data_IF_689267980822
#
_entry.id   IF_689267980822
#
_cell.length_a   1.000
_cell.length_b   1.000
_cell.length_c   1.000
_cell.angle_alpha   90.00
_cell.angle_beta   90.00
_cell.angle_gamma   90.00
#
_symmetry.space_group_name_H-M   'P 1'
#
loop_
_entity.id
_entity.type
_entity.pdbx_description
1 polymer ?
#
# COMPACT_ATOMS: atom_id res chain seq x y z
N UNK A 1 8.86 15.43 8.92
CA UNK A 1 9.19 15.06 9.59
C UNK A 1 9.26 14.26 11.25
N UNK A 2 9.31 13.20 11.64
CA UNK A 2 9.21 12.49 12.44
C UNK A 2 9.81 13.26 13.74
N UNK A 3 9.31 13.33 14.93
CA UNK A 3 9.52 14.32 16.15
C UNK A 3 10.96 13.87 16.73
N UNK A 4 11.45 14.55 17.23
CA UNK A 4 13.44 14.57 17.76
C UNK A 4 12.70 13.28 18.92
N UNK A 5 13.57 12.33 19.27
CA UNK A 5 13.12 11.18 20.19
C UNK A 5 12.87 11.96 21.05
N UNK A 6 12.26 11.53 22.76
CA UNK A 6 12.15 12.17 23.89
C UNK A 6 13.87 12.14 24.67
N UNK A 7 13.83 13.39 24.86
CA UNK A 7 15.60 13.08 25.67
C UNK A 7 14.67 11.79 27.32
N UNK A 8 16.27 10.92 26.93
CA UNK A 8 16.24 10.19 27.54
C UNK A 8 16.11 10.47 29.22
N UNK A 9 16.10 11.68 29.87
CA UNK A 9 16.03 11.94 31.11
C UNK A 9 14.70 12.27 31.32
N UNK A 10 13.72 12.60 30.13
CA UNK A 10 12.31 12.36 30.75
C UNK A 10 11.28 11.75 31.11
N UNK A 11 10.43 11.82 31.98
CA UNK A 11 9.56 11.05 32.85
C UNK A 11 8.63 10.33 32.07
N UNK A 12 8.39 9.15 31.57
CA UNK A 12 7.94 7.62 30.97
C UNK A 12 6.44 8.89 30.61
N UNK A 13 5.54 9.24 31.49
CA UNK A 13 4.30 9.97 31.43
C UNK A 13 4.76 11.38 30.12
N UNK A 14 5.71 11.99 30.37
CA UNK A 14 5.85 13.42 29.70
C UNK A 14 6.70 12.28 28.30
N UNK A 15 7.03 11.59 28.17
CA UNK A 15 7.56 10.95 26.67
C UNK A 15 5.96 10.26 25.99
N UNK A 16 5.52 9.34 26.75
CA UNK A 16 3.82 8.93 26.27
C UNK A 16 3.02 10.16 25.74
N UNK A 17 2.86 11.36 26.67
CA UNK A 17 2.32 12.05 26.26
C UNK A 17 2.90 13.32 24.64
N UNK A 18 4.43 13.05 24.88
CA UNK A 18 4.76 13.93 23.42
C UNK A 18 4.84 13.04 22.11
N UNK A 19 4.53 11.83 22.18
CA UNK A 19 4.52 10.62 21.45
C UNK A 19 3.31 11.01 21.13
N UNK A 20 1.71 10.43 22.30
CA UNK A 20 0.46 10.67 21.89
C UNK A 20 -0.11 12.11 21.14
N UNK A 21 0.57 12.89 21.02
CA UNK A 21 0.41 14.45 20.47
C UNK A 21 0.89 14.63 19.46
N UNK A 22 1.44 13.72 18.59
CA UNK A 22 2.32 13.37 17.13
C UNK A 22 0.76 13.02 16.64
N UNK A 23 1.07 13.61 15.11
CA UNK A 23 -0.10 13.27 13.73
C UNK A 23 0.50 11.71 13.05
N UNK A 24 1.77 11.35 13.70
CA UNK A 24 2.38 10.43 13.46
C UNK A 24 2.12 8.54 14.35
N UNK A 25 1.60 9.38 15.77
CA UNK A 25 0.86 8.51 16.42
C UNK A 25 -0.84 8.07 15.85
N UNK A 26 -1.51 8.97 15.61
CA UNK A 26 -2.93 8.73 15.22
C UNK A 26 -2.53 8.19 13.63
N UNK A 27 -1.51 8.30 13.09
CA UNK A 27 -1.30 7.40 12.11
C UNK A 27 -1.14 5.71 11.96
N UNK A 28 -0.37 5.77 13.31
CA UNK A 28 -0.29 4.31 13.66
C UNK A 28 -1.44 4.12 14.47
N UNK A 29 -2.10 4.72 15.26
CA UNK A 29 -3.49 4.02 16.11
C UNK A 29 -4.38 3.61 14.60
N UNK A 30 -4.37 4.33 13.55
CA UNK A 30 -5.74 3.81 12.29
C UNK A 30 -4.62 2.99 12.08
N UNK A 31 -3.58 2.28 11.80
CA UNK A 31 -3.31 1.25 10.98
C UNK A 31 -3.31 -0.20 11.88
N UNK A 32 -3.15 0.24 13.25
CA UNK A 32 -3.48 -0.79 14.72
C UNK A 32 -5.27 -1.33 14.50
N UNK A 33 -5.85 -0.12 14.00
CA UNK A 33 -7.61 -0.06 13.91
C UNK A 33 -7.91 -0.95 12.94
N UNK A 34 -7.31 -0.61 12.01
CA UNK A 34 -7.11 -1.51 10.39
C UNK A 34 -6.74 -2.83 10.79
N UNK A 35 -6.24 -3.21 11.40
CA UNK A 35 -5.59 -5.00 11.88
C UNK A 35 -6.75 -5.16 12.63
N UNK A 36 -6.87 -4.58 13.75
CA UNK A 36 -7.89 -5.10 14.70
C UNK A 36 -9.06 -5.43 14.06
N UNK A 37 -9.39 -4.88 13.08
CA UNK A 37 -10.73 -4.48 12.57
C UNK A 37 -10.99 -5.68 11.57
N UNK A 38 -9.91 -5.89 10.85
CA UNK A 38 -9.66 -6.91 9.66
C UNK A 38 -9.66 -8.50 10.21
N UNK A 39 -8.89 -8.40 11.45
CA UNK A 39 -8.55 -9.51 12.03
C UNK A 39 -9.90 -10.12 12.44
N UNK A 40 -11.09 -9.09 13.38
CA UNK A 40 -12.07 -9.56 13.88
C UNK A 40 -13.23 -9.84 12.69
N UNK A 41 -13.28 -9.19 11.58
CA UNK A 41 -13.67 -9.68 9.94
C UNK A 41 -13.29 -10.63 10.18
N UNK A 42 -12.29 -11.37 9.95
CA UNK A 42 -11.45 -12.89 9.49
C UNK A 42 -12.25 -13.70 10.04
N UNK A 43 -12.80 -13.80 11.81
CA UNK A 43 -13.36 -14.03 12.49
C UNK A 43 -14.94 -14.85 12.07
N UNK A 44 -15.63 -13.82 11.17
CA UNK A 44 -16.95 -13.58 11.09
C UNK A 44 -16.92 -15.00 9.41
N UNK A 45 -15.56 -14.88 8.98
CA UNK A 45 -15.84 -16.06 8.01
C UNK A 45 -15.23 -17.72 8.28
N UNK A 46 -14.77 -17.85 9.69
CA UNK A 46 -14.74 -19.04 10.63
C UNK A 46 -16.65 -19.22 11.20
N UNK A 47 -16.94 -18.72 11.24
CA UNK A 47 -18.40 -19.00 11.91
C UNK A 47 -19.32 -18.34 11.01
N UNK A 48 -18.94 -18.55 9.28
CA UNK A 48 -20.10 -18.55 8.10
C UNK A 48 -21.09 -17.70 8.31
N UNK A 49 -20.21 -16.29 9.31
CA UNK A 49 -21.63 -14.85 9.72
C UNK A 49 -21.13 -13.51 9.06
N UNK A 50 -20.26 -13.30 8.32
CA UNK A 50 -19.71 -13.01 7.05
C UNK A 50 -20.60 -11.67 6.73
N UNK A 51 -21.91 -11.65 6.93
CA UNK A 51 -22.97 -10.83 6.83
C UNK A 51 -23.86 -9.79 8.03
N UNK A 52 -23.07 -10.43 9.36
CA UNK A 52 -23.66 -10.21 10.48
C UNK A 52 -23.71 -8.66 10.58
N UNK A 53 -24.11 -7.89 11.80
CA UNK A 53 -24.33 -5.90 11.43
C UNK A 53 -22.74 -6.01 11.92
N UNK A 54 -22.29 -6.86 12.91
CA UNK A 54 -20.58 -6.92 13.57
C UNK A 54 -19.24 -7.36 12.51
N UNK A 55 -19.77 -8.48 11.42
CA UNK A 55 -18.74 -8.20 9.99
C UNK A 55 -19.05 -6.92 9.56
N UNK A 56 -19.85 -6.13 9.12
CA UNK A 56 -20.22 -4.78 8.29
C UNK A 56 -19.48 -4.38 9.18
N UNK A 57 -19.58 -4.23 10.30
CA UNK A 57 -18.88 -2.65 11.40
C UNK A 57 -17.65 -2.66 11.00
N UNK A 58 -16.75 -3.92 11.32
CA UNK A 58 -15.47 -3.93 11.26
C UNK A 58 -15.01 -3.67 10.17
N UNK A 59 -15.77 -4.37 8.82
CA UNK A 59 -15.31 -4.32 7.79
C UNK A 59 -15.05 -2.55 7.13
N UNK A 60 -16.40 -1.87 7.20
CA UNK A 60 -16.17 -0.66 6.96
C UNK A 60 -15.19 0.44 8.10
N UNK A 61 -15.36 -0.27 9.40
CA UNK A 61 -14.05 0.60 10.21
C UNK A 61 -12.62 -0.06 9.49
N UNK A 62 -12.56 -1.23 8.90
CA UNK A 62 -10.93 -1.28 8.16
C UNK A 62 -10.75 -0.13 7.50
N UNK A 63 -11.62 0.04 6.72
CA UNK A 63 -11.52 1.37 5.17
C UNK A 63 -11.60 2.77 6.30
N UNK A 64 -12.21 2.70 7.21
CA UNK A 64 -12.17 4.27 7.51
C UNK A 64 -11.07 4.37 7.88
N UNK A 65 -10.15 3.30 8.86
CA UNK A 65 -9.13 3.12 9.54
C UNK A 65 -8.13 3.25 8.06
N UNK A 66 -8.25 3.33 6.98
CA UNK A 66 -7.46 3.08 5.68
C UNK A 66 -7.53 4.62 5.06
N UNK A 67 -8.67 5.38 5.31
CA UNK A 67 -8.58 6.30 4.50
C UNK A 67 -8.16 7.57 5.53
N UNK A 68 -8.12 7.07 7.15
CA UNK A 68 -7.83 7.94 8.10
C UNK A 68 -6.18 7.64 7.75
N UNK A 69 -5.81 7.19 7.78
CA UNK A 69 -3.61 6.89 7.34
C UNK A 69 -3.75 7.34 6.13
N UNK A 70 -3.97 6.81 5.02
CA UNK A 70 -3.69 7.21 4.01
C UNK A 70 -3.88 9.06 3.69
N UNK A 71 -5.04 9.50 4.31
CA UNK A 71 -5.58 11.04 4.41
C UNK A 71 -4.16 11.67 5.18
N UNK A 72 -3.69 10.95 6.40
CA UNK A 72 -2.54 11.88 7.27
C UNK A 72 -1.33 12.06 5.91
N UNK A 73 -1.02 10.89 5.18
CA UNK A 73 0.10 11.08 4.64
C UNK A 73 -0.27 11.91 3.63
N UNK A 74 -1.42 11.75 2.85
CA UNK A 74 -1.44 12.68 1.53
C UNK A 74 -1.94 14.15 2.27
N UNK A 75 -2.00 14.42 3.67
CA UNK A 75 -2.26 15.46 3.93
C UNK A 75 -0.06 16.29 4.62
N UNK A 76 -0.10 15.27 4.55
CA UNK A 76 1.42 15.48 4.94
C UNK A 76 2.53 16.22 3.66
N UNK A 77 2.17 15.03 2.23
CA UNK A 77 2.92 15.55 1.32
C UNK A 77 2.79 16.47 0.43
N UNK A 78 1.12 16.48 0.48
CA UNK A 78 0.81 18.23 0.29
C UNK A 78 1.29 19.15 0.60
N UNK A 79 1.61 19.41 2.35
CA UNK A 79 1.86 20.72 2.88
C UNK A 79 3.56 20.35 2.54
N UNK A 80 3.62 19.16 1.77
CA UNK A 80 5.26 19.03 2.49
C UNK A 80 5.64 19.58 0.46
N UNK A 81 4.90 19.27 -0.61
CA UNK A 81 5.27 19.63 -1.70
C UNK A 81 4.71 20.69 -2.82
N UNK A 82 3.58 21.20 -1.93
CA UNK A 82 2.77 22.11 -2.94
C UNK A 82 2.78 23.41 -2.25
N UNK A 83 3.23 24.57 -2.75
CA UNK A 83 3.33 25.88 -2.19
C UNK A 83 2.20 26.81 -2.64
N UNK A 84 2.08 27.86 -2.00
CA UNK A 84 1.24 28.87 -2.92
C UNK A 84 1.47 29.72 -4.06
N UNK A 85 0.36 29.93 -4.77
CA UNK A 85 0.89 29.98 -6.35
C UNK A 85 0.95 28.29 -7.28
N UNK A 86 1.19 27.50 -6.94
CA UNK A 86 1.53 26.36 -7.93
C UNK A 86 0.07 26.37 -8.99
N UNK A 87 0.15 25.80 -10.24
CA UNK A 87 -0.70 25.72 -11.42
C UNK A 87 -1.47 24.84 -10.48
N UNK A 88 -3.27 25.24 -10.31
CA UNK A 88 -3.99 23.84 -10.18
C UNK A 88 -3.54 22.41 -10.97
N UNK A 89 -3.36 22.62 -12.71
CA UNK A 89 -3.16 21.64 -13.14
C UNK A 89 -1.55 20.16 -12.81
N UNK A 90 -0.80 20.84 -12.53
CA UNK A 90 0.37 20.56 -12.32
C UNK A 90 0.05 20.27 -10.49
N UNK A 91 -0.57 20.96 -9.58
CA UNK A 91 -0.95 20.21 -8.31
C UNK A 91 -1.53 19.03 -8.21
N UNK A 92 -2.59 18.66 -9.77
CA UNK A 92 -3.42 17.63 -9.75
C UNK A 92 -2.76 16.55 -10.26
N UNK A 93 -1.90 16.91 -11.18
CA UNK A 93 -0.66 15.89 -11.53
C UNK A 93 0.18 15.53 -10.87
N UNK A 94 0.40 15.75 -9.84
CA UNK A 94 1.51 15.56 -8.80
C UNK A 94 0.87 14.79 -7.56
N UNK A 95 -0.41 15.05 -7.37
CA UNK A 95 -1.33 14.23 -6.18
C UNK A 95 -1.71 12.83 -6.84
N UNK A 96 -2.59 13.03 -8.29
CA UNK A 96 -3.00 11.88 -8.53
C UNK A 96 -1.59 10.65 -9.16
N UNK A 97 -0.36 11.29 -9.35
CA UNK A 97 0.71 10.39 -9.53
C UNK A 97 1.72 9.99 -8.43
N UNK A 98 1.11 10.26 -6.80
CA UNK A 98 1.56 9.97 -5.51
C UNK A 98 0.43 8.65 -5.10
N UNK A 99 1.14 7.66 -4.81
CA UNK A 99 0.55 5.54 -4.55
C UNK A 99 -0.14 6.30 -3.30
N UNK A 100 -0.08 7.46 -2.28
CA UNK A 100 -0.65 7.21 -1.37
C UNK A 100 -1.86 8.10 -1.61
N UNK A 101 -2.55 8.87 -2.67
CA UNK A 101 -3.48 9.56 -3.34
C UNK A 101 -4.31 8.32 -3.58
N UNK A 102 -3.63 7.45 -4.49
CA UNK A 102 -4.52 6.41 -5.10
C UNK A 102 -4.78 5.38 -4.12
N UNK A 103 -3.88 5.04 -2.90
CA UNK A 103 -4.53 4.24 -2.05
C UNK A 103 -5.81 4.91 -0.82
N UNK A 104 -5.60 6.29 -1.17
CA UNK A 104 -6.67 7.17 -0.18
C UNK A 104 -7.98 7.15 -1.27
N UNK A 105 -8.14 7.03 -2.35
CA UNK A 105 -9.58 7.00 -3.60
C UNK A 105 -9.45 5.91 -3.52
N UNK A 106 -9.25 4.64 -3.63
CA UNK A 106 -9.84 3.03 -3.44
C UNK A 106 -9.80 2.85 -2.47
N UNK A 107 -9.24 3.20 -1.33
CA UNK A 107 -10.31 2.85 0.45
C UNK A 107 -11.20 3.46 0.73
N UNK A 108 -11.84 4.76 0.00
CA UNK A 108 -12.97 5.35 0.00
C UNK A 108 -14.19 4.85 -1.06
N UNK A 109 -13.65 4.38 -2.33
CA UNK A 109 -14.55 3.44 -2.86
C UNK A 109 -14.77 1.95 -2.32
N UNK A 110 -14.12 1.59 -1.70
CA UNK A 110 -14.25 0.49 -0.91
C UNK A 110 -14.76 0.31 0.57
N UNK A 111 -14.83 1.65 1.05
CA UNK A 111 -15.51 1.97 2.23
C UNK A 111 -17.14 2.44 1.90
N UNK A 112 -17.56 2.33 0.34
CA UNK A 112 -18.96 2.63 0.00
C UNK A 112 -19.14 1.71 -0.62
N UNK A 113 -18.67 0.34 -1.05
CA UNK A 113 -18.88 -0.36 -2.23
C UNK A 113 -19.68 -1.52 -1.24
N UNK A 114 -19.93 -2.66 -2.22
CA UNK A 114 -20.14 -3.57 -1.45
C UNK A 114 -19.35 -4.65 -0.89
N UNK A 115 -19.10 -5.96 -0.09
CA UNK A 115 -18.09 -6.00 0.79
C UNK A 115 -17.16 -6.81 0.04
N UNK A 116 -15.93 -6.62 -0.20
CA UNK A 116 -15.42 -7.66 -0.83
C UNK A 116 -13.61 -7.58 -0.05
N UNK A 117 -13.95 -8.92 0.34
CA UNK A 117 -12.70 -9.21 1.56
C UNK A 117 -11.16 -9.09 1.09
N UNK A 118 -11.36 -9.67 -0.19
CA UNK A 118 -10.15 -9.83 -0.77
C UNK A 118 -9.06 -8.26 -0.65
N UNK A 119 -10.18 -7.15 -0.91
CA UNK A 119 -9.92 -5.73 -0.95
C UNK A 119 -8.90 -5.37 0.20
N UNK A 120 -9.74 -6.07 1.69
CA UNK A 120 -8.87 -5.66 2.12
C UNK A 120 -6.87 -6.19 2.73
N UNK A 121 -6.78 -7.26 1.40
CA UNK A 121 -5.56 -7.96 2.02
C UNK A 121 -4.55 -7.05 1.64
N UNK A 122 -4.50 -6.05 0.75
CA UNK A 122 -3.25 -4.90 0.55
C UNK A 122 -3.09 -4.47 2.01
N UNK A 123 -4.39 -3.90 2.19
CA UNK A 123 -3.89 -2.79 3.24
C UNK A 123 -3.29 -3.28 4.54
N UNK A 124 -4.24 -4.79 4.78
CA UNK A 124 -3.09 -5.51 6.08
C UNK A 124 -2.02 -5.79 5.73
N UNK A 125 -1.27 -6.10 4.86
CA UNK A 125 0.37 -6.09 4.67
C UNK A 125 0.66 -5.19 4.84
N UNK A 126 0.36 -3.63 4.16
CA UNK A 126 0.84 -2.59 4.45
C UNK A 126 0.81 -2.23 5.97
N UNK A 127 -0.47 -2.43 6.43
CA UNK A 127 -0.71 -2.32 8.06
C UNK A 127 0.27 -2.89 9.11
N UNK A 128 0.71 -3.93 9.08
CA UNK A 128 1.69 -4.84 9.29
C UNK A 128 3.13 -4.39 10.13
N UNK A 129 3.50 -3.69 8.34
CA UNK A 129 4.75 -3.48 8.11
C UNK A 129 4.69 -1.64 9.03
N UNK A 130 4.03 -0.83 8.88
CA UNK A 130 3.67 0.21 9.25
C UNK A 130 3.52 -0.24 11.24
N UNK A 131 2.62 -0.82 11.78
CA UNK A 131 2.65 -1.00 13.14
C UNK A 131 4.10 -1.72 13.58
N UNK A 132 4.69 -2.25 12.87
CA UNK A 132 5.82 -3.23 13.32
C UNK A 132 6.60 -1.54 13.12
N UNK A 133 7.03 -1.10 12.32
CA UNK A 133 8.46 -0.10 11.53
C UNK A 133 8.05 0.98 13.50
N UNK A 134 7.14 1.03 13.08
CA UNK A 134 6.47 2.57 14.40
C UNK A 134 6.59 1.62 15.83
N UNK A 135 6.32 0.71 15.95
CA UNK A 135 6.69 -0.15 17.24
C UNK A 135 8.18 -0.05 17.28
N UNK A 136 8.96 -0.42 16.87
CA UNK A 136 10.70 -0.65 16.47
C UNK A 136 11.53 0.99 16.87
N UNK A 137 10.26 2.03 16.04
CA UNK A 137 11.32 3.36 15.99
C UNK A 137 10.57 4.20 17.04
N UNK A 138 9.54 4.16 17.14
CA UNK A 138 9.19 5.18 18.39
C UNK A 138 8.62 4.17 19.92
N UNK A 139 7.49 3.49 19.57
CA UNK A 139 7.03 2.70 20.97
C UNK A 139 8.06 2.38 22.03
N UNK A 140 8.80 1.11 21.41
CA UNK A 140 10.24 0.79 22.00
C UNK A 140 11.19 2.30 22.73
N UNK A 141 11.86 2.53 22.13
CA UNK A 141 12.35 3.81 22.36
C UNK A 141 11.64 5.05 23.69
N UNK A 142 10.36 4.77 23.58
CA UNK A 142 9.28 5.65 24.61
C UNK A 142 9.58 5.04 25.73
N UNK A 143 9.15 3.44 25.51
CA UNK A 143 9.10 2.92 26.64
C UNK A 143 10.66 2.47 27.51
N UNK A 144 11.60 1.94 26.39
CA UNK A 144 12.66 1.84 26.48
C UNK A 144 14.19 3.30 25.99
N UNK A 145 14.14 3.95 26.38
CA UNK A 145 15.17 4.92 25.64
C UNK A 145 16.70 4.70 25.86
N UNK A 146 17.62 4.16 24.46
CA UNK A 146 18.75 3.81 24.31
C UNK A 146 19.70 4.65 25.38
N UNK A 147 19.86 3.51 26.44
CA UNK A 147 21.04 4.13 27.28
C UNK A 147 22.73 4.83 26.12
N UNK A 148 22.56 6.06 26.37
CA UNK A 148 23.99 6.53 25.41
C UNK A 148 25.09 5.87 25.91
N UNK A 149 26.18 5.03 25.26
CA UNK A 149 27.19 4.52 25.57
C UNK A 149 28.09 5.70 26.64
N UNK A 150 28.53 4.78 28.04
CA UNK A 150 29.28 5.93 28.43
C UNK A 150 30.82 6.18 27.57
N UNK A 151 30.66 7.45 27.73
CA UNK A 151 31.83 8.10 26.79
C UNK A 151 31.38 8.70 25.09
N UNK A 152 30.12 8.00 24.66
CA UNK A 152 29.23 9.16 23.78
C UNK A 152 29.14 10.39 23.55
N UNK A 153 29.81 11.63 22.92
CA UNK A 153 29.23 12.83 22.64
C UNK A 153 28.03 12.83 21.95
N UNK A 154 27.41 13.88 22.03
CA UNK A 154 25.99 13.54 21.19
C UNK A 154 25.92 13.81 19.70
N UNK A 155 27.33 14.08 19.37
CA UNK A 155 27.93 14.30 17.98
C UNK A 155 28.71 13.46 17.14
N UNK A 156 28.35 11.97 17.51
CA UNK A 156 29.27 10.98 16.77
C UNK A 156 28.71 10.52 15.89
N UNK A 157 28.27 10.22 14.35
CA UNK A 157 27.88 9.50 13.48
C UNK A 157 28.21 8.64 13.54
N UNK A 158 27.24 6.99 13.89
CA UNK A 158 27.62 6.25 14.59
C UNK A 158 27.58 4.99 15.68
N UNK A 159 27.40 5.64 16.28
CA UNK A 159 27.42 5.21 17.80
C UNK A 159 26.05 4.10 17.64
N UNK A 160 26.28 2.89 17.63
CA UNK A 160 25.48 1.65 17.39
C UNK A 160 24.49 1.93 18.66
N UNK A 161 23.15 2.54 18.79
CA UNK A 161 22.58 2.77 19.70
C UNK A 161 21.89 1.42 20.02
N UNK A 162 22.50 0.89 21.87
CA UNK A 162 22.21 -0.87 21.63
C UNK A 162 20.60 -0.80 21.64
N UNK A 163 19.61 -1.39 20.49
CA UNK A 163 18.46 -1.32 20.49
C UNK A 163 18.12 -2.49 21.14
N UNK A 164 17.07 -2.84 21.71
CA UNK A 164 16.37 -4.07 22.18
C UNK A 164 16.27 -5.33 21.70
N UNK A 165 16.19 -6.31 22.04
CA UNK A 165 16.10 -7.60 21.34
C UNK A 165 14.91 -7.68 20.79
N UNK A 166 13.70 -7.23 21.30
CA UNK A 166 12.74 -6.92 20.61
C UNK A 166 12.33 -6.06 19.24
N UNK A 167 13.21 -5.00 19.35
CA UNK A 167 13.43 -3.66 18.32
C UNK A 167 14.48 -4.58 17.41
N UNK A 168 15.35 -5.00 17.34
CA UNK A 168 16.11 -5.93 16.33
C UNK A 168 15.43 -7.38 15.66
N UNK A 169 14.41 -7.33 16.25
CA UNK A 169 13.88 -9.13 16.05
C UNK A 169 12.45 -7.78 14.73
N UNK A 170 11.99 -7.41 15.63
CA UNK A 170 10.96 -6.47 14.44
C UNK A 170 11.80 -5.93 13.06
N UNK A 171 13.44 -5.33 13.50
CA UNK A 171 14.27 -5.14 12.46
C UNK A 171 14.08 -6.00 11.16
N UNK A 172 14.52 -7.69 11.49
CA UNK A 172 15.07 -8.45 10.55
C UNK A 172 14.10 -8.91 10.31
N UNK A 173 12.82 -9.06 11.07
CA UNK A 173 11.26 -9.03 10.30
C UNK A 173 10.91 -8.30 9.09
N UNK A 174 11.36 -6.85 9.25
CA UNK A 174 10.92 -5.87 8.49
C UNK A 174 11.56 -6.15 6.97
N UNK A 175 12.97 -6.69 7.30
CA UNK A 175 14.17 -6.59 6.40
C UNK A 175 14.02 -7.52 5.34
N UNK A 176 13.57 -9.09 6.38
CA UNK A 176 13.35 -10.55 5.89
C UNK A 176 12.46 -10.36 5.07
N UNK A 177 11.29 -9.84 5.06
CA UNK A 177 9.76 -10.27 4.44
C UNK A 177 9.71 -9.21 3.53
N UNK A 178 10.11 -7.86 3.78
CA UNK A 178 9.69 -6.72 2.87
C UNK A 178 9.05 -7.20 1.23
N UNK A 179 10.81 -7.73 0.62
CA UNK A 179 10.22 -7.96 -0.94
C UNK A 179 8.63 -8.81 -1.15
N UNK A 180 9.57 -9.76 -0.26
CA UNK A 180 8.25 -11.12 -0.65
C UNK A 180 6.81 -10.64 -0.05
N UNK A 181 6.63 -9.82 0.77
CA UNK A 181 5.19 -9.00 1.12
C UNK A 181 4.79 -8.34 0.27
N UNK A 182 5.89 -7.49 -0.38
CA UNK A 182 5.51 -6.59 -1.64
C UNK A 182 5.03 -7.22 -2.87
N UNK A 183 5.60 -8.06 -3.14
CA UNK A 183 5.12 -9.36 -4.48
C UNK A 183 4.19 -10.35 -4.14
N UNK A 184 3.48 -10.12 -2.88
CA UNK A 184 2.30 -10.97 -2.28
C UNK A 184 1.23 -9.65 -2.59
N UNK A 185 1.71 -8.36 -2.25
CA UNK A 185 0.39 -7.00 -2.64
C UNK A 185 0.22 -7.00 -4.03
N UNK A 186 1.17 -6.77 -4.84
CA UNK A 186 1.04 -7.07 -6.02
C UNK A 186 0.44 -8.25 -6.70
N UNK A 187 0.54 -9.33 -6.53
CA UNK A 187 -0.46 -10.76 -6.89
C UNK A 187 -2.00 -10.17 -5.97
N UNK A 188 -2.01 -10.09 -4.91
CA UNK A 188 -3.58 -9.57 -4.78
C UNK A 188 -4.28 -8.64 -4.88
N UNK A 189 -3.55 -7.72 -5.34
CA UNK A 189 -3.80 -6.09 -6.22
C UNK A 189 -4.31 -6.52 -7.87
N UNK A 190 -3.48 -7.80 -8.35
CA UNK A 190 -3.31 -8.38 -9.70
C UNK A 190 -5.36 -9.66 -9.78
N UNK A 191 -5.01 -9.73 -8.70
CA UNK A 191 -6.11 -11.22 -8.10
C UNK A 191 -7.15 -10.76 -7.55
N UNK A 192 -7.39 -9.12 -7.38
CA UNK A 192 -8.69 -8.25 -6.96
C UNK A 192 -9.02 -8.15 -8.16
N UNK A 193 -8.19 -7.55 -9.31
CA UNK A 193 -8.95 -7.41 -10.53
C UNK A 193 -9.41 -8.31 -11.20
N UNK A 194 -8.77 -9.74 -11.60
CA UNK A 194 -9.64 -10.65 -11.83
C UNK A 194 -10.74 -10.95 -11.56
N UNK A 195 -10.95 -10.78 -9.84
CA UNK A 195 -12.33 -11.56 -8.88
C UNK A 195 -13.30 -10.16 -9.46
N UNK A 196 -13.13 -9.29 -10.01
CA UNK A 196 -13.82 -7.83 -10.32
C UNK A 196 -14.46 -8.01 -11.41
N UNK A 197 -13.58 -8.58 -12.89
CA UNK A 197 -13.79 -8.80 -13.97
C UNK A 197 -14.73 -9.82 -13.80
N UNK A 198 -14.64 -10.94 -13.30
CA UNK A 198 -15.19 -12.45 -12.83
C UNK A 198 -16.63 -11.67 -12.78
N UNK A 199 -16.73 -10.94 -11.44
CA UNK A 199 -17.85 -10.01 -10.59
C UNK A 199 -18.54 -9.00 -12.38
N UNK A 200 -18.13 -8.76 -13.06
CA UNK A 200 -18.75 -8.01 -14.42
C UNK A 200 -19.12 -8.70 -15.32
N UNK A 201 -18.71 -10.09 -15.46
CA UNK A 201 -18.99 -11.02 -16.41
C UNK A 201 -20.46 -11.62 -15.69
N UNK A 202 -20.75 -11.75 -14.23
CA UNK A 202 -22.09 -12.22 -13.96
C UNK A 202 -22.98 -10.89 -13.50
N UNK A 203 -22.35 -10.07 -14.51
CA UNK A 203 -23.67 -8.33 -14.09
C UNK A 203 -24.14 -8.26 -12.80
N UNK A 204 -23.19 -8.67 -11.48
CA UNK A 204 -23.50 -7.90 -10.33
C UNK A 204 -23.87 -6.36 -10.44
N UNK A 205 -24.84 -5.91 -10.07
CA UNK A 205 -25.06 -4.34 -9.53
C UNK A 205 -23.92 -3.59 -9.58
N UNK A 206 -23.11 -2.64 -10.14
CA UNK A 206 -22.01 -1.95 -10.16
C UNK A 206 -20.61 -2.28 -10.21
N UNK A 207 -20.86 -3.69 -10.55
CA UNK A 207 -19.47 -4.22 -11.21
C UNK A 207 -18.94 -3.87 -11.94
N UNK A 208 -19.30 -3.52 -12.82
CA UNK A 208 -18.46 -2.70 -14.10
C UNK A 208 -18.03 -1.38 -13.89
N UNK A 209 -18.59 -0.39 -13.24
CA UNK A 209 -17.76 0.67 -12.37
C UNK A 209 -17.07 0.58 -11.41
N UNK A 210 -17.20 -0.48 -10.50
CA UNK A 210 -16.02 -0.85 -10.13
C UNK A 210 -14.84 -1.58 -10.86
N UNK A 211 -14.63 -2.68 -11.73
CA UNK A 211 -13.58 -2.85 -12.41
C UNK A 211 -13.02 -1.49 -13.23
N UNK A 212 -14.11 -0.59 -14.06
CA UNK A 212 -13.26 0.52 -14.53
C UNK A 212 -12.19 1.30 -13.86
N UNK A 213 -13.15 1.74 -12.49
CA UNK A 213 -12.53 2.23 -11.49
C UNK A 213 -11.13 1.33 -11.16
N UNK A 214 -10.96 -0.10 -10.40
CA UNK A 214 -10.08 -0.30 -10.31
C UNK A 214 -8.92 -0.75 -11.40
N UNK A 215 -9.29 -0.59 -12.63
CA UNK A 215 -8.11 -0.67 -13.79
C UNK A 215 -7.45 0.54 -13.78
N UNK A 216 -7.92 1.72 -13.65
CA UNK A 216 -7.30 2.65 -13.62
C UNK A 216 -6.11 2.72 -12.24
N UNK A 217 -6.81 2.07 -11.26
CA UNK A 217 -5.83 1.84 -9.49
C UNK A 217 -4.74 1.00 -10.22
N UNK A 218 -4.82 -0.17 -10.80
CA UNK A 218 -3.82 -1.11 -11.23
C UNK A 218 -3.42 -0.27 -12.05
N UNK A 219 -3.67 0.27 -13.27
CA UNK A 219 -2.43 0.52 -14.13
C UNK A 219 -1.75 2.09 -13.44
N UNK A 220 -2.36 2.44 -12.72
CA UNK A 220 -1.56 3.31 -11.74
C UNK A 220 -0.49 2.81 -10.88
N UNK A 221 -0.78 1.66 -10.77
CA UNK A 221 0.14 0.65 -10.02
C UNK A 221 1.27 0.15 -10.97
N UNK A 222 1.05 -0.20 -11.96
CA UNK A 222 1.72 -0.74 -13.04
C UNK A 222 3.05 0.07 -12.98
N UNK A 223 2.42 1.68 -12.99
CA UNK A 223 3.66 2.43 -13.54
C UNK A 223 4.32 2.49 -12.40
N UNK A 224 4.06 2.16 -11.06
CA UNK A 224 4.88 3.01 -9.97
C UNK A 224 5.27 1.98 -9.31
N UNK A 225 5.01 0.53 -9.88
CA UNK A 225 5.60 -0.38 -8.71
C UNK A 225 6.48 -1.75 -9.27
N UNK A 226 7.45 -1.88 -9.42
CA UNK A 226 8.34 -2.58 -9.99
C UNK A 226 7.85 -4.30 -9.55
N UNK A 227 7.22 -4.36 -8.31
CA UNK A 227 6.73 -5.74 -8.30
C UNK A 227 5.39 -5.95 -8.69
N UNK A 228 4.52 -4.92 -9.04
CA UNK A 228 3.05 -5.16 -10.22
C UNK A 228 3.92 -5.34 -11.33
N UNK A 229 4.80 -4.95 -11.74
CA UNK A 229 5.71 -5.12 -13.14
C UNK A 229 6.38 -6.62 -13.67
N UNK A 230 6.35 -6.67 -12.60
CA UNK A 230 7.46 -8.57 -12.32
C UNK A 230 5.74 -9.18 -12.17
N UNK A 231 5.20 -9.35 -11.70
CA UNK A 231 3.97 -10.19 -11.27
C UNK A 231 3.25 -9.89 -12.34
N UNK A 232 2.88 -9.18 -13.27
CA UNK A 232 2.58 -9.15 -14.68
C UNK A 232 3.40 -9.82 -15.57
N UNK A 233 4.64 -9.88 -15.68
CA UNK A 233 5.87 -10.31 -16.17
C UNK A 233 5.48 -11.93 -15.91
N UNK A 234 5.91 -12.27 -14.56
CA UNK A 234 5.87 -13.97 -14.63
C UNK A 234 4.56 -14.35 -14.42
N UNK A 235 3.49 -13.85 -14.47
CA UNK A 235 2.20 -14.17 -15.09
C UNK A 235 2.27 -14.24 -16.95
N UNK A 236 2.37 -13.79 -17.47
CA UNK A 236 2.36 -13.60 -19.04
C UNK A 236 3.55 -14.93 -19.37
N UNK A 237 4.71 -15.31 -18.43
CA UNK A 237 5.86 -15.73 -19.09
C UNK A 237 5.49 -17.61 -18.51
N UNK A 238 4.18 -17.52 -17.65
CA UNK A 238 4.30 -18.45 -17.29
C UNK A 238 2.92 -19.27 -18.26
N UNK A 239 1.97 -18.35 -18.69
CA UNK A 239 0.54 -18.26 -19.90
C UNK A 239 1.62 -19.07 -21.40
N UNK A 240 2.90 -18.17 -21.46
CA UNK A 240 3.59 -18.18 -22.79
C UNK A 240 4.26 -19.81 -22.87
N UNK A 241 4.94 -19.84 -21.74
CA UNK A 241 5.04 -21.27 -21.43
C UNK A 241 4.52 -22.49 -21.85
N UNK A 242 3.35 -22.44 -21.16
CA UNK A 242 1.81 -23.39 -21.19
C UNK A 242 1.65 -23.51 -22.20
N UNK A 243 1.06 -22.12 -23.52
CA UNK A 243 0.69 -22.12 -24.95
C UNK A 243 1.93 -22.70 -25.72
N UNK A 244 3.41 -22.66 -25.22
CA UNK A 244 4.50 -23.50 -26.26
C UNK A 244 4.01 -24.76 -26.57
N UNK A 245 3.10 -25.76 -25.51
CA UNK A 245 3.11 -27.05 -25.67
C UNK A 245 2.70 -27.50 -26.86
N UNK A 246 3.17 -28.74 -27.73
CA UNK A 246 2.32 -28.94 -28.55
C UNK A 246 0.72 -29.18 -28.81
N UNK A 247 0.75 -29.93 -27.47
CA UNK A 247 -0.67 -30.32 -27.12
C UNK A 247 -1.68 -29.52 -26.97
N UNK A 248 -1.09 -28.12 -26.90
CA UNK A 248 -2.11 -26.99 -26.45
C UNK A 248 -3.21 -26.41 -27.86
N UNK A 249 -4.22 -26.31 -27.41
CA UNK A 249 -5.42 -25.91 -27.82
C UNK A 249 -5.13 -24.73 -29.16
N UNK A 250 -5.46 -24.70 -30.10
CA UNK A 250 -4.50 -23.52 -31.44
C UNK A 250 -5.47 -22.50 -30.71
N UNK A 251 -7.01 -22.34 -30.38
CA UNK A 251 -7.71 -21.72 -30.36
C UNK A 251 -8.08 -20.43 -28.59
N UNK A 252 -7.18 -21.29 -28.05
CA UNK A 252 -6.64 -20.94 -26.80
C UNK A 252 -5.37 -20.17 -27.21
N UNK A 253 -4.46 -20.80 -27.84
CA UNK A 253 -3.10 -20.05 -28.26
C UNK A 253 -3.86 -18.66 -29.04
N UNK A 254 -4.20 -18.58 -29.94
CA UNK A 254 -4.98 -17.17 -30.50
C UNK A 254 -5.67 -16.33 -29.76
N UNK A 255 -6.44 -16.99 -28.66
CA UNK A 255 -7.00 -16.27 -27.98
C UNK A 255 -5.85 -15.58 -27.10
N UNK A 256 -4.73 -16.38 -26.49
CA UNK A 256 -3.98 -15.33 -25.85
C UNK A 256 -2.75 -14.40 -26.52
N UNK A 257 -2.49 -14.94 -27.71
CA UNK A 257 -1.87 -13.35 -28.45
C UNK A 257 -2.72 -12.59 -28.61
N UNK A 258 -4.53 -12.92 -28.58
CA UNK A 258 -5.28 -11.55 -28.88
C UNK A 258 -5.32 -10.82 -27.80
N UNK A 259 -5.16 -11.22 -26.26
CA UNK A 259 -4.72 -10.50 -25.09
C UNK A 259 -3.77 -9.99 -24.70
N UNK A 260 -2.71 -10.98 -25.39
CA UNK A 260 -1.53 -10.16 -25.54
C UNK A 260 -1.32 -8.49 -26.23
N UNK A 261 -2.25 -8.67 -27.80
CA UNK A 261 -2.26 -7.21 -28.43
C UNK A 261 -2.59 -6.32 -28.00
N UNK A 262 -4.27 -7.12 -27.57
CA UNK A 262 -5.12 -5.82 -26.91
C UNK A 262 -4.35 -5.22 -25.78
N UNK A 263 -3.64 -6.36 -24.74
CA UNK A 263 -3.22 -5.72 -23.28
C UNK A 263 -1.88 -4.76 -23.83
N UNK A 264 -1.14 -4.32 -25.02
CA UNK A 264 -0.41 -3.99 -25.65
C UNK A 264 -1.01 -2.81 -25.74
N UNK A 265 -1.81 -2.61 -26.61
CA UNK A 265 -2.73 -2.08 -27.57
C UNK A 265 -3.39 -0.85 -26.27
N UNK A 266 -3.54 -0.78 -24.98
CA UNK A 266 -4.22 -0.71 -23.72
C UNK A 266 -2.75 0.59 -23.12
N UNK A 267 -2.10 -0.66 -22.84
CA UNK A 267 -0.87 0.34 -22.35
C UNK A 267 -0.49 1.04 -23.18
N UNK A 268 -0.06 1.17 -24.07
CA UNK A 268 0.28 2.30 -25.37
C UNK A 268 -0.83 3.66 -25.40
N UNK A 269 -2.25 3.19 -25.29
CA UNK A 269 -3.19 4.15 -25.54
C UNK A 269 -3.27 4.86 -24.33
N UNK A 270 -3.33 4.27 -22.75
CA UNK A 270 -3.12 4.80 -21.29
C UNK A 270 -1.80 5.64 -21.35
N UNK A 271 -0.87 5.76 -22.25
CA UNK A 271 0.49 6.44 -21.78
C UNK A 271 0.40 7.77 -21.95
N UNK A 272 -0.18 8.66 -20.44
CA UNK A 272 -0.12 9.74 -19.93
C UNK A 272 1.27 11.05 -21.26
N UNK A 273 2.49 10.06 -21.21
CA UNK A 273 3.51 10.73 -21.42
C UNK A 273 3.70 11.06 -23.17
N UNK A 274 2.67 10.74 -24.20
CA UNK A 274 2.51 10.50 -25.04
C UNK A 274 1.64 11.64 -25.72
N UNK A 275 0.79 11.91 -24.42
CA UNK A 275 -0.33 13.37 -24.79
C UNK A 275 0.10 14.34 -23.71
N UNK A 276 1.03 14.50 -22.71
CA UNK A 276 1.99 15.25 -22.69
C UNK A 276 2.98 16.28 -23.34
N UNK A 277 3.22 15.97 -24.16
CA UNK A 277 3.96 16.38 -25.29
C UNK A 277 5.67 16.14 -24.75
N UNK A 278 6.12 14.86 -24.89
CA UNK A 278 7.38 15.07 -25.83
C UNK A 278 8.63 16.03 -24.66
N UNK A 279 8.26 16.36 -23.37
CA UNK A 279 9.06 16.83 -22.90
C UNK A 279 9.88 15.77 -21.81
N UNK A 280 11.53 15.83 -23.08
CA UNK A 280 12.80 15.12 -22.06
C UNK A 280 12.44 14.05 -21.64
N UNK A 281 12.83 13.02 -22.22
CA UNK A 281 13.29 11.79 -22.07
C UNK A 281 15.15 11.92 -21.97
N UNK A 282 15.58 12.67 -20.85
CA UNK A 282 17.37 13.01 -20.31
C UNK A 282 17.69 11.76 -20.68
N UNK A 283 18.57 11.90 -21.75
CA UNK A 283 19.74 11.11 -21.80
C UNK A 283 20.75 10.51 -20.22
N UNK A 284 20.57 9.82 -19.99
CA UNK A 284 21.51 9.20 -18.77
C UNK A 284 22.92 9.57 -19.51
N UNK A 285 24.06 10.74 -18.69
CA UNK A 285 25.20 11.20 -19.22
C UNK A 285 25.72 9.37 -18.83
N UNK A 286 26.88 9.30 -19.94
CA UNK A 286 28.17 8.30 -19.17
C UNK A 286 28.79 8.56 -18.15
#
# INVERSE_FOLDING_TARGET
MAPPPPPANASLGERLTRLATTLQFAWFLGHFTLLVSVFRYGLSYFTFNYYSKWAAFTYRLAFISAVATYGIVVFKAYRARVKPGDPIGRTAMLLLSDENVQYLLISLVWLYSRQIPLALLPFTVYSVFHVATYTRTNIIPTLSPPKAAPGSTPTSPGAAKSQSPLANSIGRFVKEYYDSSMMLVAALEILLWFRLLLSAFTFSKGSWILLAIYTVFLRARFHQSQFVQGAFSRGSAHIDQQVQNPNFPPAARQGWDTVKGLGRQVVDATDVRKYLGGATAQKKPQ
#
